data_IF_100510219559
#
_entry.id   IF_100510219559
#
_cell.length_a   1.000
_cell.length_b   1.000
_cell.length_c   1.000
_cell.angle_alpha   90.00
_cell.angle_beta   90.00
_cell.angle_gamma   90.00
#
_symmetry.space_group_name_H-M   'P 1'
#
loop_
_entity.id
_entity.type
_entity.pdbx_description
1 polymer ?
#
# COMPACT_ATOMS: atom_id res chain seq x y z
N UNK A 1 7.50 39.38 -40.46
CA UNK A 1 6.84 39.85 -39.49
C UNK A 1 6.51 38.36 -38.79
N UNK A 2 6.27 38.19 -37.85
CA UNK A 2 5.65 36.99 -36.11
C UNK A 2 6.20 35.74 -36.72
N UNK A 3 7.00 35.06 -36.13
CA UNK A 3 7.08 34.36 -35.01
C UNK A 3 5.98 33.56 -35.02
N UNK A 4 6.20 32.21 -34.99
CA UNK A 4 5.84 31.17 -33.85
C UNK A 4 7.07 29.78 -33.88
N UNK A 5 8.08 29.15 -33.37
CA UNK A 5 8.69 29.46 -31.88
C UNK A 5 7.13 28.54 -30.91
N UNK A 6 7.88 27.60 -30.50
CA UNK A 6 7.40 26.29 -29.19
C UNK A 6 6.13 25.48 -29.55
N UNK A 7 5.92 24.84 -28.36
CA UNK A 7 6.22 24.22 -27.32
C UNK A 7 5.95 22.57 -27.52
N UNK A 8 6.91 21.73 -26.65
CA UNK A 8 6.84 20.51 -26.63
C UNK A 8 5.68 20.39 -25.21
N UNK A 9 5.41 19.18 -25.07
CA UNK A 9 4.59 19.11 -23.12
C UNK A 9 3.20 18.85 -23.25
N UNK A 10 3.12 17.71 -22.76
CA UNK A 10 1.50 17.80 -21.87
C UNK A 10 0.31 17.72 -22.35
N UNK A 11 -0.27 16.80 -21.90
CA UNK A 11 -1.04 16.34 -20.05
C UNK A 11 -1.21 14.66 -20.28
N UNK A 12 -0.42 13.91 -19.08
CA UNK A 12 -0.85 13.26 -18.55
C UNK A 12 -2.26 13.58 -17.99
N UNK A 13 -3.50 12.62 -18.17
CA UNK A 13 -4.74 13.00 -17.50
C UNK A 13 -4.77 12.66 -16.30
N UNK A 14 -4.88 13.92 -15.40
CA UNK A 14 -5.73 14.15 -13.83
C UNK A 14 -6.39 13.71 -13.66
N UNK A 15 -6.48 13.15 -12.57
CA UNK A 15 -7.84 12.84 -11.99
C UNK A 15 -7.76 13.05 -10.30
N UNK A 16 -8.30 14.47 -10.33
CA UNK A 16 -8.26 15.04 -8.81
C UNK A 16 -9.57 15.01 -8.11
N UNK A 17 -9.84 15.00 -7.14
CA UNK A 17 -11.15 15.24 -6.22
C UNK A 17 -10.92 15.58 -5.23
N UNK A 18 -11.34 16.49 -4.70
CA UNK A 18 -10.85 17.78 -3.75
C UNK A 18 -11.24 17.55 -2.09
N UNK A 19 -10.58 17.56 -0.97
CA UNK A 19 -10.86 17.48 0.34
C UNK A 19 -11.92 18.82 0.97
N UNK A 20 -12.90 18.01 1.73
CA UNK A 20 -13.64 19.18 2.58
C UNK A 20 -13.40 18.84 3.76
N UNK A 21 -13.16 19.67 4.77
CA UNK A 21 -12.72 19.35 6.19
C UNK A 21 -14.05 19.62 7.06
N UNK A 22 -14.34 18.37 7.84
CA UNK A 22 -15.16 18.26 8.85
C UNK A 22 -14.88 17.49 10.22
N UNK A 23 -15.06 18.37 11.05
CA UNK A 23 -15.32 18.11 12.63
C UNK A 23 -14.20 16.72 13.35
N UNK A 24 -13.94 17.13 14.38
CA UNK A 24 -13.02 16.29 15.37
C UNK A 24 -13.56 14.91 15.78
N UNK A 25 -13.27 14.05 15.13
CA UNK A 25 -13.68 13.01 15.40
C UNK A 25 -12.30 12.04 16.45
N UNK A 26 -12.64 12.02 17.99
CA UNK A 26 -11.65 11.58 18.68
C UNK A 26 -10.86 10.40 18.33
N UNK A 27 -9.44 10.72 17.48
CA UNK A 27 -8.65 9.92 16.97
C UNK A 27 -8.31 8.91 17.62
N UNK A 28 -9.25 7.27 16.81
CA UNK A 28 -8.80 6.40 17.35
C UNK A 28 -7.15 6.41 17.33
N UNK A 29 -5.84 5.45 17.66
CA UNK A 29 -5.07 5.32 17.34
C UNK A 29 -4.86 4.54 16.07
N UNK A 30 -4.54 5.25 15.45
CA UNK A 30 -4.44 4.71 13.63
C UNK A 30 -3.84 4.15 13.80
N UNK A 31 -3.92 2.16 13.84
CA UNK A 31 -2.73 1.25 13.33
C UNK A 31 -1.75 1.35 11.92
N UNK A 32 -1.42 2.40 11.70
CA UNK A 32 -1.12 3.42 10.51
C UNK A 32 0.89 3.00 10.44
N UNK A 33 1.25 2.49 11.39
CA UNK A 33 2.68 2.32 11.43
C UNK A 33 2.36 1.44 10.03
N UNK A 34 3.60 1.58 8.81
CA UNK A 34 3.48 1.05 7.50
C UNK A 34 4.96 0.18 7.63
N UNK A 35 4.93 -1.13 7.44
CA UNK A 35 6.20 -1.71 6.41
C UNK A 35 6.55 -1.83 5.33
N UNK A 36 7.64 -1.35 5.25
CA UNK A 36 7.84 -1.38 3.89
C UNK A 36 9.01 -2.52 3.71
N UNK A 37 8.85 -3.74 2.65
CA UNK A 37 9.73 -4.75 2.25
C UNK A 37 10.24 -4.76 0.94
N UNK A 38 11.44 -5.44 0.93
CA UNK A 38 11.76 -4.88 -1.16
C UNK A 38 12.42 -6.87 -0.37
N UNK A 39 11.53 -7.23 -1.92
CA UNK A 39 11.45 -8.82 -2.06
C UNK A 39 12.12 -8.70 -3.35
N UNK A 40 13.11 -9.97 -4.01
CA UNK A 40 13.30 -10.22 -4.93
C UNK A 40 11.87 -10.21 -6.42
N UNK A 41 12.04 -9.96 -7.37
CA UNK A 41 11.23 -10.28 -8.34
C UNK A 41 9.89 -11.25 -8.63
N UNK A 42 10.88 -12.38 -8.56
CA UNK A 42 10.48 -13.73 -8.70
C UNK A 42 9.80 -14.08 -7.52
N UNK A 43 10.10 -14.12 -6.47
CA UNK A 43 9.11 -14.31 -4.94
C UNK A 43 7.93 -13.23 -5.23
N UNK A 44 8.05 -11.93 -5.05
CA UNK A 44 6.88 -11.13 -5.52
C UNK A 44 6.46 -11.53 -6.07
N UNK A 45 6.22 -12.12 -7.06
CA UNK A 45 5.28 -12.38 -8.42
C UNK A 45 4.64 -13.53 -7.94
N UNK A 46 4.89 -14.98 -7.38
CA UNK A 46 4.65 -15.68 -7.22
C UNK A 46 4.12 -15.96 -6.09
N UNK A 47 4.09 -14.97 -5.14
CA UNK A 47 3.50 -14.54 -3.95
C UNK A 47 1.73 -13.68 -4.07
N UNK A 48 1.68 -13.00 -4.97
CA UNK A 48 0.77 -12.45 -5.58
C UNK A 48 -0.15 -13.22 -6.39
N UNK A 49 0.51 -14.03 -6.93
CA UNK A 49 -0.34 -15.19 -8.08
C UNK A 49 -1.11 -16.22 -7.00
N UNK A 50 -0.28 -16.19 -6.06
CA UNK A 50 -0.94 -17.46 -4.76
C UNK A 50 -1.94 -16.42 -3.87
N UNK A 51 -2.04 -15.48 -3.66
CA UNK A 51 -3.13 -14.51 -3.45
C UNK A 51 -4.22 -14.66 -4.21
N UNK A 52 -4.43 -14.07 -5.40
CA UNK A 52 -5.04 -14.13 -6.66
C UNK A 52 -5.86 -15.75 -6.76
N UNK A 53 -5.17 -16.93 -6.39
CA UNK A 53 -5.57 -18.14 -6.00
C UNK A 53 -6.55 -18.05 -5.41
N UNK A 54 -6.02 -18.00 -4.05
CA UNK A 54 -6.58 -17.69 -2.76
C UNK A 54 -7.53 -17.28 -2.27
N UNK A 55 -8.09 -16.11 -3.41
CA UNK A 55 -9.16 -14.78 -3.36
C UNK A 55 -8.99 -14.23 -1.73
N UNK A 56 -7.62 -14.06 -1.55
CA UNK A 56 -7.01 -13.03 -0.47
C UNK A 56 -6.14 -11.96 -1.33
N UNK A 57 -5.71 -11.06 -0.41
CA UNK A 57 -4.85 -9.60 -0.42
C UNK A 57 -3.90 -10.18 0.05
N UNK A 58 -2.72 -10.05 -0.39
CA UNK A 58 -1.01 -9.62 0.04
C UNK A 58 -0.77 -9.21 1.17
N UNK A 59 -1.34 -8.19 1.78
CA UNK A 59 -1.61 -7.24 3.13
C UNK A 59 -2.56 -8.19 4.14
N UNK A 60 -3.24 -8.94 3.77
CA UNK A 60 -4.19 -9.72 4.64
C UNK A 60 -3.17 -10.90 4.91
N UNK A 61 -2.37 -11.40 4.15
CA UNK A 61 -1.29 -12.61 4.47
C UNK A 61 -0.57 -12.01 4.82
N UNK A 62 0.41 -11.38 4.96
CA UNK A 62 1.32 -10.35 5.57
C UNK A 62 1.16 -10.36 6.80
N UNK A 63 0.12 -9.63 7.12
CA UNK A 63 -0.42 -9.87 8.32
C UNK A 63 -0.80 -10.70 9.30
N UNK A 64 -1.55 -11.70 8.10
CA UNK A 64 -1.78 -12.99 9.19
C UNK A 64 0.08 -13.34 9.60
N UNK A 65 0.41 -13.90 8.72
CA UNK A 65 1.87 -14.02 9.11
C UNK A 65 2.71 -13.48 9.99
N UNK A 66 2.91 -12.01 10.07
CA UNK A 66 3.48 -11.52 11.12
C UNK A 66 2.77 -11.50 12.64
N UNK A 67 1.30 -11.84 12.86
CA UNK A 67 0.55 -12.10 14.09
C UNK A 67 1.16 -13.96 14.48
N UNK A 68 1.04 -14.88 13.59
CA UNK A 68 1.31 -16.15 13.74
C UNK A 68 2.80 -16.11 13.96
N UNK A 69 3.90 -15.40 13.27
CA UNK A 69 4.99 -15.88 13.36
C UNK A 69 5.48 -15.18 15.25
N UNK A 70 4.41 -13.49 15.28
CA UNK A 70 4.61 -13.56 16.34
C UNK A 70 4.11 -14.48 17.61
N UNK A 71 3.32 -15.00 17.48
CA UNK A 71 2.48 -16.03 18.48
C UNK A 71 4.01 -17.14 18.57
N UNK A 72 4.51 -17.24 17.29
CA UNK A 72 4.83 -18.90 17.70
C UNK A 72 6.33 -18.59 18.55
N UNK A 73 6.45 -16.90 18.16
CA UNK A 73 8.22 -16.81 19.01
C UNK A 73 8.28 -16.04 20.11
N UNK A 74 7.17 -15.28 20.60
CA UNK A 74 6.92 -14.45 21.81
C UNK A 74 6.98 -15.33 23.14
N UNK A 75 8.00 -15.63 23.80
CA UNK A 75 8.27 -16.32 24.56
C UNK A 75 6.98 -16.20 25.85
N UNK A 76 5.88 -15.99 25.98
CA UNK A 76 4.97 -15.45 27.09
C UNK A 76 4.56 -16.84 27.59
N UNK A 77 4.67 -17.63 28.26
CA UNK A 77 4.63 -18.03 29.39
C UNK A 77 2.51 -18.54 29.28
N UNK A 78 2.63 -19.87 29.65
CA UNK A 78 1.32 -20.51 29.81
C UNK A 78 0.58 -19.64 31.55
#
# INVERSE_FOLDING_TARGET
MAKAKLDESKTESKSTTAKKPSKDKTKKPKNDAQLLIRLNQADRDQFLALCEQLDTSAAREVRRFVRDFIRQHHPADD
#
